data_IF_996518781401
#
_entry.id   IF_996518781401
#
_cell.length_a   1.000
_cell.length_b   1.000
_cell.length_c   1.000
_cell.angle_alpha   90.00
_cell.angle_beta   90.00
_cell.angle_gamma   90.00
#
_symmetry.space_group_name_H-M   'P 1'
#
loop_
_entity.id
_entity.type
_entity.pdbx_description
1 polymer ?
#
# COMPACT_ATOMS: atom_id res chain seq x y z
N UNK A 1 -13.26 11.17 17.43
CA UNK A 1 -12.38 9.70 16.92
C UNK A 1 -11.97 9.88 15.65
N UNK A 2 -12.08 10.93 14.64
CA UNK A 2 -11.73 11.36 13.36
C UNK A 2 -10.72 12.06 13.51
N UNK A 3 -10.28 13.28 14.65
CA UNK A 3 -9.47 14.34 14.67
C UNK A 3 -7.99 13.11 14.48
N UNK A 4 -8.07 12.13 15.41
CA UNK A 4 -6.70 11.53 15.87
C UNK A 4 -6.50 10.80 14.96
N UNK A 5 -7.56 10.13 14.03
CA UNK A 5 -7.26 8.94 12.71
C UNK A 5 -6.72 10.39 11.55
N UNK A 6 -6.88 11.67 11.39
CA UNK A 6 -6.61 12.71 10.55
C UNK A 6 -4.91 12.89 11.01
N UNK A 7 -4.59 13.03 12.25
CA UNK A 7 -3.36 13.22 12.58
C UNK A 7 -2.38 12.40 12.12
N UNK A 8 -2.69 10.43 12.45
CA UNK A 8 -2.28 9.60 12.18
C UNK A 8 -1.78 9.62 10.55
N UNK A 9 -3.08 9.83 9.81
CA UNK A 9 -2.42 9.65 8.39
C UNK A 9 -1.47 11.23 7.87
N UNK A 10 -1.74 12.06 8.57
CA UNK A 10 -0.78 13.32 8.25
C UNK A 10 0.62 13.10 8.73
N UNK A 11 0.66 12.03 9.97
CA UNK A 11 2.24 11.72 10.26
C UNK A 11 2.61 10.55 9.32
N UNK A 12 1.52 9.93 8.47
CA UNK A 12 1.87 8.79 7.56
C UNK A 12 2.43 9.14 6.78
N UNK A 13 1.90 10.47 6.01
CA UNK A 13 2.65 10.40 4.95
C UNK A 13 3.69 11.63 5.02
N UNK A 14 4.06 12.07 6.09
CA UNK A 14 5.10 13.05 6.00
C UNK A 14 6.55 12.32 6.14
N UNK A 15 5.83 10.92 7.40
CA UNK A 15 7.06 9.93 7.43
C UNK A 15 7.30 8.84 5.80
N UNK A 16 6.33 9.29 4.94
CA UNK A 16 6.55 8.15 3.63
C UNK A 16 7.38 9.55 2.90
N UNK A 17 7.21 10.40 2.50
CA UNK A 17 8.08 11.48 1.98
C UNK A 17 9.32 11.70 2.08
N UNK A 18 9.37 11.55 3.63
CA UNK A 18 11.15 11.23 4.24
C UNK A 18 11.44 10.22 3.51
N UNK A 19 11.06 9.10 3.63
CA UNK A 19 11.89 7.78 3.59
C UNK A 19 11.85 7.84 1.66
N UNK A 20 10.63 8.39 0.80
CA UNK A 20 11.02 8.64 -0.49
C UNK A 20 12.26 9.56 -1.01
N UNK A 21 12.39 10.40 -0.11
CA UNK A 21 13.59 11.76 -0.45
C UNK A 21 14.83 10.76 -0.19
N UNK A 22 15.00 9.95 1.04
CA UNK A 22 16.15 9.37 1.45
C UNK A 22 16.85 8.25 0.33
N UNK A 23 15.54 7.34 -0.05
CA UNK A 23 15.93 6.47 -1.25
C UNK A 23 16.13 6.22 -2.35
N UNK A 24 17.33 6.07 -3.00
CA UNK A 24 17.91 6.44 -3.86
C UNK A 24 17.56 4.75 -5.20
N UNK A 25 16.40 3.97 -4.05
CA UNK A 25 16.61 2.67 -4.80
C UNK A 25 15.11 2.29 -4.04
N UNK A 26 14.55 1.55 -5.78
CA UNK A 26 13.46 0.67 -5.76
C UNK A 26 12.20 0.97 -5.03
N UNK A 27 11.65 2.22 -4.50
CA UNK A 27 10.48 2.75 -4.40
C UNK A 27 9.38 3.22 -5.70
N UNK A 28 10.05 2.47 -6.67
CA UNK A 28 9.16 2.37 -8.46
C UNK A 28 7.16 1.57 -8.37
N UNK A 29 7.11 1.28 -7.12
CA UNK A 29 5.87 1.10 -7.09
C UNK A 29 4.64 1.80 -6.62
N UNK A 30 4.75 3.01 -6.01
CA UNK A 30 4.29 3.97 -5.54
C UNK A 30 3.74 4.64 -6.77
N UNK A 31 2.55 5.12 -6.77
CA UNK A 31 1.84 6.64 -8.06
C UNK A 31 1.25 7.37 -7.33
N UNK A 32 0.98 8.48 -7.00
CA UNK A 32 -0.05 9.37 -6.89
C UNK A 32 -0.79 9.69 -7.68
N UNK A 33 -2.13 9.84 -7.32
CA UNK A 33 -3.34 9.54 -8.16
C UNK A 33 -3.04 10.23 -9.51
N UNK A 34 -2.65 11.40 -9.96
CA UNK A 34 -2.15 12.15 -10.73
C UNK A 34 -1.58 11.10 -11.64
N UNK A 35 -0.50 10.18 -11.60
CA UNK A 35 0.41 9.27 -12.18
C UNK A 35 -0.56 8.36 -12.50
N UNK A 36 -1.29 7.94 -11.63
CA UNK A 36 -1.94 6.56 -11.86
C UNK A 36 -3.64 7.01 -12.77
N UNK A 37 -3.79 8.08 -13.00
CA UNK A 37 -4.91 8.60 -13.32
C UNK A 37 -4.48 8.31 -15.43
N UNK A 38 -3.14 9.41 -15.21
CA UNK A 38 -2.12 9.44 -16.39
C UNK A 38 -1.95 7.69 -17.20
N UNK A 39 -1.71 6.90 -16.30
CA UNK A 39 -1.56 5.73 -16.76
C UNK A 39 -2.67 4.64 -17.09
N UNK A 40 -4.14 5.09 -16.21
CA UNK A 40 -5.14 4.44 -17.12
C UNK A 40 -5.56 5.47 -18.31
N UNK A 41 -5.49 6.78 -18.10
CA UNK A 41 -5.89 7.28 -19.69
C UNK A 41 -5.31 6.83 -20.85
N UNK A 42 -3.48 6.87 -20.55
CA UNK A 42 -2.62 6.11 -21.55
C UNK A 42 -3.84 4.79 -22.09
N UNK A 43 -3.37 3.78 -21.18
CA UNK A 43 -3.70 2.66 -21.28
C UNK A 43 -5.73 2.74 -21.98
N UNK A 44 -6.42 3.69 -21.87
CA UNK A 44 -7.51 3.62 -22.58
C UNK A 44 -7.34 4.53 -23.88
N UNK A 45 -6.93 5.38 -24.25
CA UNK A 45 -6.38 5.60 -25.68
C UNK A 45 -5.76 4.86 -26.22
N UNK A 46 -5.00 3.98 -25.82
CA UNK A 46 -4.49 2.97 -26.67
C UNK A 46 -5.28 1.71 -26.79
N UNK A 47 -6.00 1.36 -26.11
CA UNK A 47 -7.11 0.45 -26.56
C UNK A 47 -7.74 0.97 -27.50
N UNK A 48 -8.14 2.12 -27.70
CA UNK A 48 -9.46 2.77 -28.75
C UNK A 48 -8.34 3.20 -30.12
N UNK A 49 -6.81 3.38 -30.19
CA UNK A 49 -5.96 3.61 -30.88
C UNK A 49 -4.92 2.52 -30.94
N UNK A 50 -4.80 1.58 -31.43
CA UNK A 50 -3.73 0.78 -31.03
C UNK A 50 -2.56 0.53 -31.60
N UNK A 51 -1.97 1.99 -32.02
CA UNK A 51 -0.89 1.53 -33.86
C UNK A 51 -0.06 2.44 -33.08
N UNK A 52 0.40 2.82 -31.41
CA UNK A 52 1.66 3.93 -30.86
C UNK A 52 2.67 3.17 -31.25
N UNK A 53 3.85 3.99 -31.22
CA UNK A 53 5.18 3.63 -30.81
C UNK A 53 6.06 3.97 -29.37
N UNK A 54 4.81 4.57 -28.81
CA UNK A 54 5.82 5.44 -27.32
C UNK A 54 5.69 3.47 -26.71
N UNK A 55 6.97 3.81 -26.46
CA UNK A 55 7.68 2.55 -25.39
C UNK A 55 6.93 2.23 -24.21
N UNK A 56 6.43 3.79 -23.14
CA UNK A 56 5.82 3.63 -22.48
C UNK A 56 4.64 2.36 -22.04
N UNK A 57 3.55 3.21 -23.37
CA UNK A 57 2.30 2.43 -23.16
C UNK A 57 2.53 0.66 -23.32
N UNK A 58 3.62 0.27 -24.48
CA UNK A 58 4.26 -1.11 -24.27
C UNK A 58 4.40 -1.44 -22.64
N UNK A 59 5.18 -0.48 -22.21
CA UNK A 59 5.90 -1.36 -20.70
C UNK A 59 4.65 -1.17 -19.51
N UNK A 60 3.57 0.19 -20.09
CA UNK A 60 2.52 -0.45 -19.38
C UNK A 60 1.45 -1.50 -19.81
N UNK A 61 1.51 -1.63 -20.70
CA UNK A 61 0.40 -2.89 -20.98
C UNK A 61 1.20 -4.27 -20.83
N UNK A 62 2.30 -4.14 -20.83
CA UNK A 62 2.93 -5.56 -20.24
C UNK A 62 2.61 -5.59 -18.88
N UNK A 63 2.78 -5.07 -17.93
CA UNK A 63 2.75 -4.75 -16.08
C UNK A 63 1.28 -4.80 -16.07
N UNK A 64 0.40 -3.93 -16.53
CA UNK A 64 -0.81 -4.01 -15.91
C UNK A 64 -2.30 -3.98 -17.17
N UNK A 65 -3.32 -4.22 -16.22
CA UNK A 65 -4.64 -4.42 -17.31
C UNK A 65 -5.80 -3.38 -16.27
N UNK A 66 -6.86 -2.56 -16.82
CA UNK A 66 -7.78 -1.75 -16.79
C UNK A 66 -8.81 -2.92 -15.76
N UNK A 67 -9.48 -2.93 -15.00
CA UNK A 67 -10.71 -3.48 -14.37
C UNK A 67 -11.36 -2.17 -14.08
N UNK A 68 -12.29 -2.74 -14.29
CA UNK A 68 -13.82 -1.73 -14.27
C UNK A 68 -14.71 -2.28 -12.53
N UNK A 69 -14.93 -1.65 -11.13
CA UNK A 69 -15.09 -1.97 -10.22
C UNK A 69 -16.05 -0.99 -9.99
N UNK A 70 -17.13 -1.52 -9.82
CA UNK A 70 -18.94 -0.10 -9.43
C UNK A 70 -18.43 1.05 -9.95
N UNK A 71 -18.65 1.18 -11.95
CA UNK A 71 -18.49 1.81 -12.07
C UNK A 71 -17.10 2.87 -12.38
N UNK A 72 -16.12 2.18 -11.76
CA UNK A 72 -14.52 2.85 -11.24
C UNK A 72 -13.79 2.20 -12.37
N UNK A 73 -12.38 3.12 -12.99
CA UNK A 73 -11.66 1.89 -13.39
C UNK A 73 -10.25 2.04 -12.43
N UNK A 74 -10.17 0.91 -12.12
CA UNK A 74 -8.65 0.37 -11.34
C UNK A 74 -7.82 0.19 -12.45
N UNK A 75 -6.78 0.07 -11.96
CA UNK A 75 -5.21 -0.40 -12.77
C UNK A 75 -4.87 -1.54 -11.48
N UNK A 76 -4.73 -2.69 -12.15
CA UNK A 76 -4.60 -3.59 -11.90
C UNK A 76 -3.02 -4.15 -12.59
N UNK A 77 -2.48 -5.26 -11.20
CA UNK A 77 -1.21 -5.60 -11.71
C UNK A 77 -1.42 -7.25 -12.70
N UNK A 78 -1.05 -7.50 -14.06
CA UNK A 78 -0.73 -8.57 -14.78
C UNK A 78 -0.10 -9.66 -13.58
N UNK A 79 -0.64 -10.62 -13.64
CA UNK A 79 0.01 -12.03 -12.76
C UNK A 79 -0.11 -13.06 -13.84
N UNK A 80 1.23 -13.82 -14.16
CA UNK A 80 1.34 -14.60 -14.82
C UNK A 80 0.60 -16.07 -13.63
N UNK A 81 0.86 -16.08 -12.62
CA UNK A 81 0.11 -17.12 -12.00
C UNK A 81 -1.28 -17.19 -11.65
N UNK A 82 -1.35 -18.46 -13.04
CA UNK A 82 -2.71 -18.66 -12.56
C UNK A 82 -4.03 -18.58 -11.46
N UNK A 83 -3.28 -18.46 -10.30
CA UNK A 83 -3.83 -18.91 -8.75
C UNK A 83 -3.64 -17.55 -7.95
N UNK A 84 -3.17 -16.78 -8.74
CA UNK A 84 -2.93 -15.68 -7.83
C UNK A 84 -4.37 -14.11 -8.10
N UNK A 85 -4.83 -14.11 -7.19
CA UNK A 85 -6.13 -13.08 -7.66
C UNK A 85 -5.88 -11.80 -8.09
N UNK A 86 -6.76 -10.87 -8.34
CA UNK A 86 -6.90 -9.43 -8.64
C UNK A 86 -5.98 -8.72 -7.62
N UNK A 87 -4.94 -7.95 -8.13
CA UNK A 87 -4.27 -7.37 -7.20
C UNK A 87 -4.30 -6.32 -7.88
N UNK A 88 -4.71 -4.69 -6.80
CA UNK A 88 -4.95 -3.93 -7.17
C UNK A 88 -3.95 -2.96 -6.58
N UNK A 89 -3.52 -1.82 -7.64
CA UNK A 89 -2.29 -0.69 -7.25
C UNK A 89 -3.15 0.85 -6.48
N UNK A 90 -2.68 0.79 -5.26
CA UNK A 90 -2.82 2.01 -4.77
C UNK A 90 -2.60 3.16 -4.88
N UNK A 91 -2.90 3.84 -5.37
CA UNK A 91 -2.40 5.20 -4.97
C UNK A 91 -1.71 5.71 -4.02
N UNK A 92 -0.46 6.25 -3.33
CA UNK A 92 0.03 6.90 -2.06
C UNK A 92 -0.97 7.27 -1.56
N UNK A 93 -1.95 8.14 -1.90
CA UNK A 93 -3.21 9.45 -1.03
C UNK A 93 -3.92 8.26 -0.69
N UNK A 94 -4.03 7.17 -1.02
CA UNK A 94 -5.09 6.05 -0.33
C UNK A 94 -4.03 4.89 0.45
N UNK A 95 -2.96 4.75 0.17
CA UNK A 95 -2.55 3.99 1.15
C UNK A 95 -2.37 4.12 2.32
N UNK A 96 -2.68 4.43 3.50
CA UNK A 96 -2.86 4.55 4.88
C UNK A 96 -4.02 4.33 5.08
N UNK A 97 -5.61 4.08 4.06
CA UNK A 97 -6.60 3.92 4.42
C UNK A 97 -6.81 2.29 4.10
N UNK A 98 -5.59 1.81 3.12
CA UNK A 98 -5.82 0.54 2.80
C UNK A 98 -5.23 -0.33 3.84
N UNK A 99 -4.00 0.41 4.33
CA UNK A 99 -3.35 -0.28 5.44
C UNK A 99 -4.18 -0.23 6.51
N UNK A 100 -4.89 0.83 6.87
CA UNK A 100 -5.73 0.94 8.05
C UNK A 100 -7.24 -0.14 7.82
N UNK A 101 -7.35 -0.32 6.93
CA UNK A 101 -8.80 -1.63 7.03
C UNK A 101 -8.34 -3.23 6.96
N UNK A 102 -6.88 -3.33 6.25
CA UNK A 102 -6.07 -4.01 6.24
C UNK A 102 -6.19 -4.85 7.95
N UNK A 103 -5.14 -4.04 8.82
CA UNK A 103 -4.72 -4.14 9.99
C UNK A 103 -6.24 -4.54 11.21
N UNK A 104 -7.06 -3.39 10.78
CA UNK A 104 -8.07 -3.45 11.84
C UNK A 104 -8.92 -5.21 11.47
N UNK A 105 -8.67 -5.48 10.32
CA UNK A 105 -9.25 -6.70 9.66
C UNK A 105 -8.65 -7.73 10.56
N UNK A 106 -7.27 -7.74 10.72
CA UNK A 106 -6.38 -9.02 11.55
C UNK A 106 -6.82 -8.68 13.04
N UNK A 107 -7.70 -7.51 13.29
CA UNK A 107 -7.44 -7.67 14.51
C UNK A 107 -5.98 -7.19 15.64
N UNK A 108 -5.65 -6.08 14.70
CA UNK A 108 -4.06 -5.47 15.04
C UNK A 108 -2.88 -6.53 15.25
N UNK A 109 -3.12 -7.65 13.77
CA UNK A 109 -2.13 -8.64 14.05
C UNK A 109 -0.83 -8.62 13.41
N UNK A 110 0.18 -7.37 13.44
CA UNK A 110 1.42 -7.06 13.89
C UNK A 110 1.68 -6.87 12.25
N UNK A 111 2.89 -7.01 12.00
CA UNK A 111 3.10 -6.28 10.16
C UNK A 111 3.08 -7.75 9.57
N UNK A 112 3.53 -9.09 9.83
CA UNK A 112 3.60 -9.66 8.93
C UNK A 112 1.78 -10.17 8.67
N UNK A 113 1.45 -10.97 9.61
CA UNK A 113 -0.42 -10.46 9.46
C UNK A 113 -1.12 -9.74 8.24
N UNK A 114 -0.91 -8.56 8.86
CA UNK A 114 -1.02 -6.92 7.94
C UNK A 114 -0.68 -7.45 6.63
N UNK A 115 0.66 -7.54 6.30
CA UNK A 115 1.22 -7.71 5.48
C UNK A 115 0.36 -8.91 4.24
N UNK A 116 0.17 -9.84 4.92
CA UNK A 116 -0.65 -11.05 4.27
C UNK A 116 -1.89 -10.56 4.03
N UNK A 117 -2.74 -10.30 4.31
CA UNK A 117 -3.93 -9.69 4.39
C UNK A 117 -3.61 -8.38 3.03
N UNK A 118 -3.21 -7.61 2.68
CA UNK A 118 -2.67 -6.47 2.06
C UNK A 118 -2.52 -7.47 0.70
N UNK A 119 -1.45 -8.01 0.78
CA UNK A 119 -0.93 -8.78 -0.65
C UNK A 119 -1.72 -9.59 -1.32
N UNK A 120 -3.55 -10.25 -0.71
CA UNK A 120 -3.87 -10.60 -0.87
C UNK A 120 -5.12 -9.69 -2.17
N UNK A 121 -5.20 -8.20 -2.22
CA UNK A 121 -5.82 -7.47 -2.50
C UNK A 121 -4.91 -6.29 -3.20
N UNK A 122 -3.60 -5.90 -3.09
CA UNK A 122 -2.62 -5.28 -3.78
C UNK A 122 -1.47 -5.80 -4.28
N UNK A 123 -1.00 -4.89 -4.75
CA UNK A 123 0.06 -4.78 -5.83
C UNK A 123 0.92 -4.63 -4.96
N UNK A 124 1.24 -3.15 -4.52
CA UNK A 124 2.34 -2.11 -4.57
C UNK A 124 2.05 -2.19 -3.05
N UNK A 125 1.83 -2.42 -2.00
CA UNK A 125 1.70 -2.32 -0.50
C UNK A 125 2.54 -3.06 0.27
N UNK A 126 3.94 -2.58 0.41
CA UNK A 126 5.16 -3.37 0.63
C UNK A 126 5.08 -3.40 1.86
N UNK A 127 6.03 -4.15 2.56
CA UNK A 127 6.19 -3.94 3.95
C UNK A 127 6.78 -2.79 4.59
N UNK A 128 7.34 -2.28 4.18
CA UNK A 128 8.00 -0.82 4.53
C UNK A 128 6.57 0.01 4.95
N UNK A 129 5.51 -0.01 4.07
CA UNK A 129 4.54 1.02 4.56
C UNK A 129 3.51 0.02 5.54
N UNK A 130 3.90 -0.93 5.94
CA UNK A 130 2.96 -1.91 7.07
C UNK A 130 3.64 -1.44 8.21
N UNK A 131 4.87 -1.64 8.30
CA UNK A 131 5.65 -1.23 9.14
C UNK A 131 5.42 0.23 10.23
N UNK A 132 6.00 1.08 8.97
CA UNK A 132 5.45 2.68 9.17
C UNK A 132 4.01 2.67 9.79
N UNK A 133 3.07 2.43 9.21
CA UNK A 133 1.65 2.62 9.96
C UNK A 133 1.42 1.58 11.54
N UNK A 134 2.14 0.63 11.69
CA UNK A 134 1.97 -0.27 12.65
C UNK A 134 2.73 0.57 13.96
N UNK A 135 3.68 1.30 13.27
CA UNK A 135 4.86 2.43 14.68
C UNK A 135 3.56 3.28 14.87
N UNK A 136 2.96 3.64 13.92
CA UNK A 136 1.74 4.74 14.37
C UNK A 136 0.80 4.43 15.55
N UNK A 137 0.33 3.25 14.98
CA UNK A 137 -1.16 2.62 15.69
C UNK A 137 -1.05 2.82 17.04
N UNK A 138 -1.96 3.58 17.55
CA UNK A 138 -2.22 3.95 19.04
C UNK A 138 -2.33 2.38 19.94
N UNK A 139 -3.05 1.70 19.55
CA UNK A 139 -3.51 0.04 19.99
C UNK A 139 -2.22 -0.77 19.96
N UNK A 140 -1.24 -0.26 18.99
CA UNK A 140 0.13 -1.17 18.85
C UNK A 140 0.69 -0.49 20.04
N UNK A 141 0.71 0.82 19.65
CA UNK A 141 1.90 1.40 20.98
C UNK A 141 1.39 1.39 22.47
N UNK A 142 0.02 1.49 22.83
CA UNK A 142 -0.26 1.03 23.99
C UNK A 142 -0.11 -0.38 24.42
N UNK A 143 -0.18 -1.41 23.32
CA UNK A 143 0.63 -2.49 23.89
C UNK A 143 2.00 -2.65 24.25
N UNK A 144 2.57 -2.11 23.18
CA UNK A 144 4.29 -2.55 23.46
C UNK A 144 4.36 -1.13 24.56
N UNK A 145 4.32 -0.65 24.95
CA UNK A 145 4.74 0.71 26.26
C UNK A 145 4.10 -0.30 27.37
N UNK A 146 3.22 -1.10 27.43
CA UNK A 146 2.61 -1.85 28.83
C UNK A 146 3.62 -3.21 28.93
N UNK A 147 4.06 -4.21 27.66
CA UNK A 147 4.97 -4.68 27.38
C UNK A 147 6.25 -4.25 27.88
N UNK A 148 6.78 -3.60 27.48
CA UNK A 148 8.34 -2.91 28.14
C UNK A 148 8.55 -2.63 29.72
N UNK A 149 6.85 -2.47 30.26
CA UNK A 149 7.21 -2.61 31.77
C UNK A 149 7.28 -3.43 32.33
N UNK A 150 7.01 -4.79 31.84
CA UNK A 150 7.57 -5.84 32.42
C UNK A 150 8.55 -6.61 32.20
N UNK A 151 9.49 -5.57 33.47
CA UNK A 151 10.68 -6.82 33.78
C UNK A 151 10.29 -7.52 34.47
N UNK A 152 10.43 -8.89 33.67
CA UNK A 152 10.86 -10.18 34.87
C UNK A 152 11.64 -9.90 35.31
N UNK A 153 11.66 -9.43 36.73
CA UNK A 153 13.15 -9.84 37.49
C UNK A 153 12.84 -11.56 38.15
N UNK A 154 14.02 -11.82 37.28
CA UNK A 154 13.97 -12.89 37.83
C UNK A 154 14.89 -13.41 39.39
N UNK A 155 14.01 -14.47 39.81
CA UNK A 155 14.42 -14.63 41.36
C UNK A 155 16.26 -15.10 40.82
N UNK A 156 17.16 -14.18 41.53
CA UNK A 156 18.66 -15.21 41.94
C UNK A 156 18.34 -16.48 42.67
N UNK A 157 18.89 -17.53 42.22
CA UNK A 157 19.16 -18.49 43.14
C UNK A 157 20.49 -18.78 43.41
#
# INVERSE_FOLDING_TARGET
MDLEIDRHKTSFYESLLKISEDSESNERMVFSNSQLKEIIRILLENKTNPNTKDDSVYYYMRRYQLLEIAGTTKLIKKTDEKNQGILIIVPTEQLFDEIHSCHLAVGHGGIGKTLKEAKKKFANIQQQHVALYNLLCLVCQKKRTKAGNKKVVRPII
#
